data_IF_311699404692
#
_entry.id   IF_311699404692
#
_cell.length_a   1.000
_cell.length_b   1.000
_cell.length_c   1.000
_cell.angle_alpha   90.00
_cell.angle_beta   90.00
_cell.angle_gamma   90.00
#
_symmetry.space_group_name_H-M   'P 1'
#
loop_
_entity.id
_entity.type
_entity.pdbx_description
1 polymer ?
#
# COMPACT_ATOMS: atom_id res chain seq x y z
N UNK A 1 19.14 42.66 37.48
CA UNK A 1 19.55 42.47 36.07
C UNK A 1 20.19 41.06 35.76
N UNK A 2 19.85 40.66 36.36
CA UNK A 2 20.50 38.93 36.26
C UNK A 2 19.11 37.85 36.06
N UNK A 3 18.31 38.48 36.59
CA UNK A 3 16.78 37.88 35.98
C UNK A 3 16.16 37.93 34.47
N UNK A 4 16.66 38.98 33.85
CA UNK A 4 16.03 39.14 32.72
C UNK A 4 17.34 38.33 31.74
N UNK A 5 18.23 37.87 32.38
CA UNK A 5 19.17 36.91 31.12
C UNK A 5 18.92 35.48 31.32
N UNK A 6 18.22 34.89 32.29
CA UNK A 6 18.10 33.89 32.41
C UNK A 6 16.47 33.91 31.63
N UNK A 7 15.23 34.32 31.53
CA UNK A 7 14.26 34.53 31.03
C UNK A 7 14.16 34.91 29.17
N UNK A 8 15.46 35.36 29.05
CA UNK A 8 15.65 35.46 27.33
C UNK A 8 16.58 34.04 27.04
N UNK A 9 17.34 32.97 27.63
CA UNK A 9 17.54 31.76 27.49
C UNK A 9 16.61 31.11 27.28
N UNK A 10 15.56 30.75 28.49
CA UNK A 10 14.51 30.07 28.48
C UNK A 10 13.78 30.48 27.46
N UNK A 11 13.42 31.59 26.80
CA UNK A 11 12.74 31.59 25.37
C UNK A 11 13.46 30.96 23.91
N UNK A 12 14.63 31.14 24.06
CA UNK A 12 15.41 30.35 23.23
C UNK A 12 15.32 29.28 23.05
N UNK A 13 15.45 28.34 23.99
CA UNK A 13 15.07 27.21 24.27
C UNK A 13 13.91 26.73 23.54
N UNK A 14 13.29 27.04 23.99
CA UNK A 14 11.65 26.93 23.49
C UNK A 14 11.49 27.23 21.82
N UNK A 15 11.74 28.32 21.62
CA UNK A 15 11.59 28.46 20.29
C UNK A 15 12.89 27.25 19.23
N UNK A 16 13.82 27.52 19.78
CA UNK A 16 14.64 26.43 19.32
C UNK A 16 13.64 24.95 18.87
N UNK A 17 13.08 24.33 20.43
CA UNK A 17 12.40 23.13 20.45
C UNK A 17 11.18 22.75 19.44
N UNK A 18 10.59 24.06 18.94
CA UNK A 18 9.60 23.96 18.10
C UNK A 18 10.07 24.76 16.87
N UNK A 19 10.88 24.57 16.80
CA UNK A 19 11.23 24.75 15.14
C UNK A 19 11.98 23.62 15.09
N UNK A 20 13.05 22.63 15.19
CA UNK A 20 13.10 21.19 15.31
C UNK A 20 12.18 20.19 14.96
N UNK A 21 10.96 20.57 16.08
CA UNK A 21 9.32 19.53 15.82
C UNK A 21 8.61 19.97 14.28
N UNK A 22 8.69 20.99 14.24
CA UNK A 22 8.13 21.73 13.06
C UNK A 22 9.22 21.21 11.56
N UNK A 23 10.58 21.40 11.64
CA UNK A 23 11.22 20.80 10.66
C UNK A 23 10.84 19.24 10.25
N UNK A 24 10.72 18.33 11.35
CA UNK A 24 10.72 17.27 11.43
C UNK A 24 9.59 16.86 10.82
N UNK A 25 8.05 17.32 11.35
CA UNK A 25 6.60 17.05 10.88
C UNK A 25 6.72 17.78 9.47
N UNK A 26 7.13 18.89 8.58
CA UNK A 26 7.13 19.26 7.44
C UNK A 26 7.92 17.96 6.52
N UNK A 27 9.51 17.17 6.92
CA UNK A 27 9.71 16.32 6.57
C UNK A 27 8.79 15.10 5.83
N UNK A 28 8.28 14.76 6.99
CA UNK A 28 7.41 13.85 6.82
C UNK A 28 6.10 14.11 5.88
N UNK A 29 5.99 15.11 6.23
CA UNK A 29 4.31 15.83 4.81
C UNK A 29 5.02 15.74 3.48
N UNK A 30 6.17 16.40 3.46
CA UNK A 30 7.12 16.83 2.06
C UNK A 30 7.22 15.47 1.02
N UNK A 31 7.84 13.86 2.20
CA UNK A 31 7.78 12.75 2.11
C UNK A 31 6.65 12.20 1.57
N UNK A 32 5.92 12.34 2.38
CA UNK A 32 4.10 11.80 2.11
C UNK A 32 3.52 12.19 0.90
N UNK A 33 3.65 13.76 0.44
CA UNK A 33 3.37 14.51 -0.58
C UNK A 33 3.90 14.04 -2.20
N UNK A 34 5.63 13.77 -1.79
CA UNK A 34 6.04 13.17 -3.17
C UNK A 34 5.73 11.69 -3.45
N UNK A 35 5.49 10.80 -2.56
CA UNK A 35 5.66 9.66 -2.65
C UNK A 35 3.81 9.05 -3.44
N UNK A 36 2.96 10.21 -2.49
CA UNK A 36 1.60 10.01 -2.59
C UNK A 36 0.99 9.57 -4.43
N UNK A 37 1.52 10.20 -5.57
CA UNK A 37 1.38 10.22 -6.80
C UNK A 37 1.43 9.19 -7.78
N UNK A 38 2.51 8.22 -6.92
CA UNK A 38 3.05 7.24 -7.20
C UNK A 38 2.02 6.00 -6.42
N UNK A 39 1.39 6.03 -6.01
CA UNK A 39 0.51 5.32 -5.11
C UNK A 39 -0.57 5.27 -5.33
N UNK A 40 -1.15 3.75 -6.11
CA UNK A 40 -2.26 3.42 -6.96
C UNK A 40 -3.37 2.41 -5.74
N UNK A 41 -4.48 2.51 -5.83
CA UNK A 41 -5.47 1.91 -5.54
C UNK A 41 -5.64 0.48 -6.40
N UNK A 42 -5.70 -0.65 -6.14
CA UNK A 42 -6.06 -1.62 -7.21
C UNK A 42 -7.44 -2.20 -6.73
N UNK A 43 -8.15 -2.31 -7.82
CA UNK A 43 -9.76 -2.64 -7.49
C UNK A 43 -9.81 -3.87 -8.62
N UNK A 44 -9.98 -5.12 -8.11
CA UNK A 44 -9.92 -6.05 -8.71
C UNK A 44 -11.46 -6.93 -9.06
N UNK A 45 -11.52 -7.34 -10.04
CA UNK A 45 -13.16 -8.28 -10.21
C UNK A 45 -13.08 -9.60 -9.71
N UNK A 46 -13.93 -10.81 -9.03
CA UNK A 46 -14.14 -12.19 -9.75
C UNK A 46 -15.57 -12.53 -9.42
N UNK A 47 -15.55 -13.14 -10.70
CA UNK A 47 -16.89 -13.35 -11.17
C UNK A 47 -17.24 -14.49 -10.44
N UNK A 48 -17.93 -14.97 -9.13
CA UNK A 48 -18.32 -16.26 -8.51
C UNK A 48 -19.51 -16.92 -8.97
N UNK A 49 -19.79 -18.13 -10.21
CA UNK A 49 -20.66 -18.83 -10.25
C UNK A 49 -20.65 -19.42 -9.12
N UNK A 50 -22.24 -19.57 -8.57
CA UNK A 50 -23.51 -20.46 -7.66
C UNK A 50 -22.88 -21.98 -7.49
N UNK A 51 -22.61 -22.46 -8.63
CA UNK A 51 -21.85 -23.83 -9.02
C UNK A 51 -20.96 -24.33 -7.86
N UNK A 52 -20.27 -23.74 -7.09
CA UNK A 52 -18.91 -23.53 -6.44
C UNK A 52 -19.71 -24.06 -5.07
N UNK A 53 -20.54 -23.69 -4.50
CA UNK A 53 -21.35 -23.53 -3.45
C UNK A 53 -22.29 -24.57 -2.80
N UNK A 54 -21.53 -25.98 -3.57
CA UNK A 54 -22.38 -27.62 -3.27
C UNK A 54 -22.26 -27.70 -1.75
N UNK A 55 -21.42 -26.93 -1.16
CA UNK A 55 -21.43 -27.32 0.59
C UNK A 55 -21.87 -26.44 1.52
N UNK A 56 -22.29 -25.44 0.88
CA UNK A 56 -22.87 -24.68 1.89
C UNK A 56 -23.98 -24.08 1.42
N UNK A 57 -24.97 -24.26 0.20
CA UNK A 57 -26.19 -24.22 -0.32
C UNK A 57 -26.97 -24.78 0.01
N UNK A 58 -26.60 -25.90 0.95
CA UNK A 58 -27.71 -27.08 1.67
C UNK A 58 -28.69 -26.02 2.63
N UNK A 59 -28.47 -24.86 3.33
CA UNK A 59 -28.89 -24.27 4.10
C UNK A 59 -29.84 -23.50 3.56
N UNK A 60 -29.81 -22.92 2.50
CA UNK A 60 -30.49 -21.92 2.10
C UNK A 60 -31.52 -22.07 1.27
N UNK A 61 -31.77 -23.10 0.59
CA UNK A 61 -32.39 -24.03 -0.44
C UNK A 61 -33.85 -23.12 -0.11
N UNK A 62 -33.96 -22.16 -1.55
CA UNK A 62 -35.19 -21.60 -1.73
C UNK A 62 -35.76 -22.24 -3.40
N UNK A 63 -36.77 -22.77 -3.42
CA UNK A 63 -37.20 -23.49 -4.46
C UNK A 63 -37.25 -22.67 -5.47
N UNK A 64 -37.18 -21.51 -5.98
CA UNK A 64 -37.40 -20.75 -6.67
C UNK A 64 -36.52 -19.76 -7.47
N UNK A 65 -35.28 -19.83 -6.62
CA UNK A 65 -34.39 -18.93 -7.18
C UNK A 65 -33.63 -19.55 -8.63
N UNK A 66 -33.34 -17.96 -9.43
CA UNK A 66 -32.75 -18.57 -10.38
C UNK A 66 -31.24 -19.83 -10.40
N UNK A 67 -30.86 -20.35 -11.12
CA UNK A 67 -29.68 -20.91 -10.63
C UNK A 67 -28.59 -21.00 -11.82
N UNK A 68 -28.36 -19.78 -12.27
CA UNK A 68 -27.49 -18.64 -12.38
C UNK A 68 -27.97 -17.19 -11.49
N UNK A 69 -26.60 -17.39 -10.80
CA UNK A 69 -26.34 -15.53 -10.58
C UNK A 69 -24.93 -15.81 -10.45
N UNK A 70 -24.38 -14.92 -11.32
CA UNK A 70 -22.96 -14.75 -10.96
C UNK A 70 -22.86 -13.50 -10.23
N UNK A 71 -21.83 -13.18 -9.23
CA UNK A 71 -22.29 -12.03 -8.00
C UNK A 71 -20.52 -11.90 -8.47
N UNK A 72 -20.14 -10.39 -8.93
CA UNK A 72 -18.97 -9.56 -8.70
C UNK A 72 -19.03 -9.54 -7.09
N UNK A 73 -17.66 -10.32 -6.56
CA UNK A 73 -16.80 -9.73 -5.79
C UNK A 73 -15.96 -8.66 -6.12
N UNK A 74 -15.95 -7.44 -5.23
CA UNK A 74 -14.62 -6.65 -5.80
C UNK A 74 -13.56 -7.42 -4.20
N UNK A 75 -12.54 -6.89 -4.25
CA UNK A 75 -11.32 -6.61 -3.85
C UNK A 75 -10.66 -4.95 -3.49
N UNK A 76 -10.11 -4.97 -3.06
CA UNK A 76 -8.47 -3.74 -2.80
C UNK A 76 -7.55 -4.12 -2.15
N UNK A 77 -7.03 -3.30 -2.83
CA UNK A 77 -5.21 -3.68 -2.75
C UNK A 77 -4.99 -2.30 -3.45
N UNK A 78 -3.50 -1.90 -2.92
CA UNK A 78 -2.58 -1.24 -3.36
C UNK A 78 -1.88 -1.34 -4.38
N UNK A 79 -1.11 -0.47 -4.66
CA UNK A 79 0.35 -0.71 -6.16
C UNK A 79 1.42 0.61 -6.21
N UNK A 80 2.45 0.39 -6.42
CA UNK A 80 3.11 1.76 -7.34
C UNK A 80 3.75 1.65 -8.47
N UNK A 81 3.53 2.78 -8.85
CA UNK A 81 4.22 3.28 -10.17
C UNK A 81 5.57 2.85 -9.86
N UNK A 82 6.46 2.11 -11.00
CA UNK A 82 8.05 2.13 -10.46
C UNK A 82 8.46 2.21 -12.32
N UNK A 83 7.74 2.85 -12.87
CA UNK A 83 8.47 2.78 -14.22
C UNK A 83 7.00 3.64 -14.88
N UNK A 84 6.68 4.99 -14.73
CA UNK A 84 5.61 6.16 -15.02
C UNK A 84 6.00 6.17 -17.18
N UNK A 85 7.20 5.84 -17.53
CA UNK A 85 6.89 6.16 -18.79
C UNK A 85 6.41 4.95 -20.05
N UNK A 86 6.68 3.31 -18.95
CA UNK A 86 5.96 2.42 -19.46
C UNK A 86 4.83 1.63 -18.83
N UNK A 87 4.41 2.94 -17.57
CA UNK A 87 3.17 2.50 -17.40
C UNK A 87 3.17 1.17 -15.99
N UNK A 88 4.67 0.72 -15.87
CA UNK A 88 4.46 -0.62 -14.91
C UNK A 88 4.31 0.04 -13.33
N UNK A 89 3.00 -1.10 -12.88
CA UNK A 89 3.18 -0.82 -11.57
C UNK A 89 3.55 -2.00 -10.73
N UNK A 90 4.07 -1.72 -9.95
CA UNK A 90 4.68 -3.15 -8.57
C UNK A 90 3.22 -3.43 -7.48
N UNK A 91 2.91 -4.67 -7.35
CA UNK A 91 2.29 -4.87 -5.90
C UNK A 91 2.11 -6.24 -5.57
N UNK A 92 1.47 -6.62 -4.40
CA UNK A 92 1.49 -7.85 -4.17
C UNK A 92 0.83 -9.24 -4.91
N UNK A 93 1.56 -10.21 -5.30
CA UNK A 93 0.64 -11.21 -6.17
C UNK A 93 -0.55 -11.52 -5.50
N UNK A 94 -0.90 -11.89 -4.54
CA UNK A 94 -2.54 -11.80 -3.43
C UNK A 94 -3.44 -11.26 -3.84
N UNK A 95 -2.98 -9.76 -3.68
CA UNK A 95 -3.66 -8.90 -4.37
C UNK A 95 -4.78 -9.27 -5.95
N UNK A 96 -3.92 -9.88 -7.02
CA UNK A 96 -4.16 -10.01 -8.47
C UNK A 96 -4.63 -11.31 -8.72
N UNK A 97 -4.27 -12.11 -7.97
CA UNK A 97 -4.35 -13.87 -8.03
C UNK A 97 -5.84 -14.08 -8.53
N UNK A 98 -5.90 -15.14 -9.71
CA UNK A 98 -7.26 -15.46 -9.73
C UNK A 98 -8.52 -14.77 -9.93
N UNK A 99 -8.04 -13.11 -10.23
CA UNK A 99 -8.84 -12.04 -10.55
C UNK A 99 -9.16 -12.02 -12.03
N UNK A 100 -10.39 -12.04 -12.45
CA UNK A 100 -11.21 -11.93 -13.83
C UNK A 100 -10.74 -10.39 -14.48
N UNK A 101 -10.91 -9.40 -13.48
CA UNK A 101 -10.66 -7.99 -14.11
C UNK A 101 -9.66 -7.25 -12.74
N UNK A 102 -8.82 -6.37 -13.26
CA UNK A 102 -7.80 -5.16 -12.80
C UNK A 102 -8.17 -4.10 -12.97
N UNK A 103 -8.63 -3.28 -11.95
CA UNK A 103 -8.91 -1.42 -12.49
C UNK A 103 -7.26 -0.96 -11.21
N UNK A 104 -6.71 -0.21 -12.07
CA UNK A 104 -6.18 1.01 -11.29
C UNK A 104 -6.61 2.34 -11.15
N UNK A 105 -6.82 2.88 -10.40
CA UNK A 105 -7.18 4.28 -9.88
C UNK A 105 -6.24 4.94 -9.13
N UNK A 106 -5.72 6.22 -9.77
CA UNK A 106 -4.99 7.33 -9.38
C UNK A 106 -5.47 8.13 -8.44
N UNK A 107 -4.35 9.01 -7.88
CA UNK A 107 -5.07 9.40 -6.97
C UNK A 107 -5.54 10.94 -7.26
N UNK A 108 -5.56 11.16 -8.60
CA UNK A 108 -6.37 12.14 -9.86
C UNK A 108 -7.92 11.71 -9.59
N UNK A 109 -7.70 10.18 -9.63
CA UNK A 109 -9.37 9.68 -9.90
C UNK A 109 -9.77 8.97 -11.57
N UNK A 110 -8.63 8.97 -12.56
CA UNK A 110 -8.62 8.36 -13.40
C UNK A 110 -8.36 7.07 -13.19
N UNK A 111 -9.07 6.53 -14.12
CA UNK A 111 -8.77 4.99 -13.94
C UNK A 111 -8.61 4.12 -15.24
N UNK A 112 -7.92 3.06 -15.17
CA UNK A 112 -7.59 2.33 -16.07
C UNK A 112 -7.36 0.98 -15.96
N UNK A 113 -8.09 0.37 -16.86
CA UNK A 113 -7.71 -1.25 -16.93
C UNK A 113 -6.40 -1.67 -16.91
N UNK A 114 -5.97 -2.53 -15.92
CA UNK A 114 -4.44 -3.26 -16.23
C UNK A 114 -4.48 -4.61 -16.61
N UNK A 115 -3.47 -4.73 -17.29
CA UNK A 115 -2.46 -6.13 -17.92
C UNK A 115 -1.82 -6.63 -17.11
N UNK A 116 -2.21 -8.38 -16.27
CA UNK A 116 -0.57 -8.86 -15.33
C UNK A 116 0.34 -8.80 -16.51
N UNK A 117 1.74 -8.22 -16.24
CA UNK A 117 3.05 -8.54 -17.03
C UNK A 117 3.57 -9.86 -16.08
N UNK A 118 3.41 -9.77 -15.48
CA UNK A 118 4.39 -11.18 -14.74
C UNK A 118 4.21 -11.38 -13.22
N UNK A 119 4.07 -12.64 -12.51
CA UNK A 119 3.33 -12.76 -11.16
C UNK A 119 4.57 -13.84 -10.69
N UNK A 120 5.06 -13.41 -9.48
CA UNK A 120 6.07 -14.46 -8.53
C UNK A 120 4.81 -14.75 -7.57
N UNK A 121 4.88 -16.08 -7.39
CA UNK A 121 3.28 -16.49 -5.85
C UNK A 121 4.94 -16.49 -4.71
N UNK A 122 6.23 -17.03 -5.09
CA UNK A 122 6.93 -17.27 -4.18
C UNK A 122 7.54 -15.99 -3.30
N UNK A 123 7.89 -15.11 -4.42
CA UNK A 123 7.92 -13.63 -3.39
C UNK A 123 6.62 -12.50 -3.03
N UNK A 124 5.73 -13.04 -3.58
CA UNK A 124 4.39 -12.60 -3.33
C UNK A 124 4.08 -11.37 -4.07
N UNK A 125 5.06 -11.03 -5.57
CA UNK A 125 5.18 -10.07 -6.02
C UNK A 125 4.06 -10.16 -7.67
N UNK A 126 3.91 -9.10 -7.99
CA UNK A 126 3.02 -9.03 -9.40
C UNK A 126 3.31 -7.77 -10.16
N UNK A 127 3.64 -7.74 -11.34
CA UNK A 127 3.82 -6.27 -12.26
C UNK A 127 2.62 -6.60 -13.03
N UNK A 128 2.14 -4.77 -13.32
CA UNK A 128 1.09 -4.81 -13.70
C UNK A 128 1.08 -3.86 -14.47
N UNK A 129 0.54 -3.32 -15.44
CA UNK A 129 0.62 -2.31 -17.18
C UNK A 129 -0.83 -1.74 -17.01
N UNK A 130 -0.41 -0.27 -17.10
CA UNK A 130 -1.59 0.50 -17.67
C UNK A 130 -1.27 1.53 -18.73
N UNK A 131 -2.07 1.70 -19.44
CA UNK A 131 -1.35 2.82 -20.95
C UNK A 131 -2.31 3.93 -20.07
N UNK A 132 -1.58 4.84 -19.39
CA UNK A 132 -1.68 6.10 -19.09
C UNK A 132 -0.58 7.48 -19.30
N UNK A 133 -1.05 8.41 -19.57
CA UNK A 133 0.14 9.10 -19.76
C UNK A 133 -0.15 10.40 -18.35
N UNK A 134 1.31 11.46 -18.38
CA UNK A 134 1.02 12.26 -17.16
C UNK A 134 0.65 11.15 -15.61
N UNK A 135 1.33 9.90 -15.28
CA UNK A 135 1.98 9.47 -14.00
C UNK A 135 3.14 9.65 -13.37
N UNK A 136 3.47 9.81 -11.76
CA UNK A 136 4.77 9.94 -11.57
C UNK A 136 4.82 8.50 -10.95
N UNK A 137 6.55 8.13 -11.17
CA UNK A 137 7.17 7.21 -10.45
C UNK A 137 7.74 7.31 -9.16
N UNK A 138 7.78 6.60 -8.75
CA UNK A 138 8.90 6.68 -7.27
C UNK A 138 10.30 5.91 -7.44
N UNK A 139 11.56 6.06 -7.28
CA UNK A 139 12.63 5.54 -7.22
C UNK A 139 12.72 4.36 -6.31
N UNK A 140 13.47 3.22 -6.97
CA UNK A 140 13.48 2.55 -5.57
C UNK A 140 14.80 2.43 -4.73
N UNK A 141 14.58 2.16 -3.86
CA UNK A 141 16.05 2.26 -2.62
C UNK A 141 16.54 1.26 -2.55
N UNK A 142 17.61 1.12 -1.92
CA UNK A 142 18.46 -0.41 -1.70
C UNK A 142 18.26 -0.41 -0.16
N UNK A 143 17.44 -1.78 -0.40
CA UNK A 143 17.56 -2.61 1.25
C UNK A 143 18.66 -3.04 1.96
N UNK A 144 19.24 -3.52 1.35
CA UNK A 144 21.14 -3.95 1.92
C UNK A 144 21.45 -2.70 2.92
N UNK A 145 21.10 -1.26 2.60
CA UNK A 145 21.47 -0.02 3.15
C UNK A 145 20.79 0.38 4.60
N UNK A 146 19.21 -0.43 4.72
CA UNK A 146 18.66 0.18 5.46
C UNK A 146 19.16 -0.40 7.14
N UNK A 147 18.93 0.24 8.31
CA UNK A 147 19.00 0.21 9.84
C UNK A 147 18.30 -0.21 10.50
N UNK A 148 18.08 -0.87 11.66
CA UNK A 148 17.06 -0.41 12.51
C UNK A 148 17.17 0.71 13.22
N UNK A 149 15.55 0.94 13.45
CA UNK A 149 15.60 2.01 13.91
C UNK A 149 15.86 3.83 13.62
N UNK A 150 15.63 3.15 11.79
CA UNK A 150 15.69 4.79 10.89
C UNK A 150 13.81 4.62 10.45
N UNK A 151 13.77 5.78 9.93
CA UNK A 151 12.10 5.97 10.77
C UNK A 151 12.13 5.29 8.51
N UNK A 152 10.55 4.80 9.15
CA UNK A 152 9.72 4.35 7.96
C UNK A 152 8.21 5.45 7.52
N UNK A 153 7.78 5.09 6.06
CA UNK A 153 6.50 5.52 5.66
C UNK A 153 5.64 4.48 5.06
N UNK A 154 4.90 4.17 5.30
CA UNK A 154 3.61 2.95 4.63
C UNK A 154 2.62 4.06 3.96
N UNK A 155 3.03 4.23 2.78
CA UNK A 155 1.80 4.32 2.18
C UNK A 155 0.96 3.68 1.23
N UNK A 156 -0.65 3.53 1.60
CA UNK A 156 -1.04 2.15 0.74
C UNK A 156 -2.98 3.53 0.73
N UNK A 157 -3.51 2.84 -0.37
CA UNK A 157 -4.94 2.96 -0.28
C UNK A 157 -5.65 2.18 -0.01
N UNK A 158 -6.22 1.87 1.44
CA UNK A 158 -6.57 0.87 1.92
C UNK A 158 -8.45 1.20 1.38
N UNK A 159 -9.19 0.37 1.80
CA UNK A 159 -10.57 -0.30 1.47
C UNK A 159 -12.01 0.28 1.59
N UNK A 160 -11.45 1.77 1.10
CA UNK A 160 -12.31 2.95 0.45
C UNK A 160 -12.35 3.64 -0.55
N UNK A 161 -13.06 4.32 -1.21
CA UNK A 161 -12.94 5.68 -2.11
C UNK A 161 -12.59 6.80 -1.56
N UNK A 162 -12.92 6.56 0.05
CA UNK A 162 -12.74 7.90 0.77
C UNK A 162 -11.31 7.65 1.80
N UNK A 163 -10.69 6.73 2.13
CA UNK A 163 -9.48 6.80 2.69
C UNK A 163 -8.18 6.21 1.85
N UNK A 164 -8.38 6.59 1.03
CA UNK A 164 -7.03 6.47 -0.58
C UNK A 164 -6.24 6.98 0.24
N UNK A 165 -4.72 6.55 -0.05
CA UNK A 165 -3.39 7.13 0.50
C UNK A 165 -3.37 7.77 1.86
N UNK A 166 -3.91 6.83 2.78
CA UNK A 166 -3.28 6.73 4.02
C UNK A 166 -1.90 6.33 3.89
N UNK A 167 -1.68 7.56 5.01
CA UNK A 167 -0.42 7.45 5.43
C UNK A 167 0.34 7.02 7.03
N UNK A 168 1.10 6.29 7.42
CA UNK A 168 1.48 5.56 8.52
C UNK A 168 3.13 5.71 9.12
N UNK A 169 3.43 6.19 10.31
CA UNK A 169 4.38 6.62 10.12
C UNK A 169 5.46 5.26 11.22
N UNK A 170 6.12 4.78 11.02
CA UNK A 170 6.94 3.99 12.37
C UNK A 170 8.96 3.86 11.75
N UNK A 171 9.34 3.09 12.36
CA UNK A 171 11.04 2.69 12.45
C UNK A 171 11.07 1.12 11.75
N UNK A 172 11.86 0.85 11.62
CA UNK A 172 12.80 -0.49 10.93
C UNK A 172 12.71 -1.03 12.14
N UNK A 173 11.85 -2.24 12.61
CA UNK A 173 12.06 -2.75 13.88
C UNK A 173 13.00 -4.37 13.92
N UNK A 174 13.38 -4.56 12.71
CA UNK A 174 14.11 -5.62 12.49
C UNK A 174 14.30 -5.59 11.02
N UNK A 175 15.29 -6.67 10.37
CA UNK A 175 15.42 -7.18 9.31
C UNK A 175 15.82 -8.30 9.11
N UNK A 176 15.76 -9.30 7.71
CA UNK A 176 16.02 -10.53 7.79
C UNK A 176 15.18 -11.52 8.51
N UNK A 177 14.11 -10.97 8.43
CA UNK A 177 13.01 -12.30 9.19
C UNK A 177 12.65 -13.19 8.10
N UNK A 178 12.85 -14.12 8.44
CA UNK A 178 12.64 -15.46 7.80
C UNK A 178 11.49 -16.52 8.56
N UNK A 179 11.14 -17.64 7.81
CA UNK A 179 10.07 -18.65 8.38
C UNK A 179 9.29 -17.98 9.16
N UNK A 180 8.24 -16.96 8.76
CA UNK A 180 7.32 -16.31 9.56
C UNK A 180 5.89 -16.98 8.63
N UNK A 181 5.67 -17.12 7.02
CA UNK A 181 4.22 -17.82 6.63
C UNK A 181 4.72 -19.46 6.27
N UNK A 182 5.41 -20.27 6.52
CA UNK A 182 6.08 -21.28 6.30
C UNK A 182 5.43 -22.11 5.70
N UNK A 183 5.26 -20.70 3.86
CA UNK A 183 4.44 -21.01 3.20
C UNK A 183 5.61 -21.82 1.51
N UNK A 184 6.94 -22.18 2.28
CA UNK A 184 7.95 -22.31 1.30
C UNK A 184 8.43 -21.19 -0.24
N UNK A 185 7.75 -19.93 0.60
CA UNK A 185 8.01 -18.82 -0.22
C UNK A 185 9.62 -18.41 0.44
N UNK A 186 9.63 -17.01 -0.26
CA UNK A 186 11.30 -16.85 -0.10
C UNK A 186 10.86 -15.82 0.61
N UNK A 187 11.70 -15.58 2.05
CA UNK A 187 11.47 -15.02 3.16
C UNK A 187 12.68 -14.10 3.41
N UNK A 188 12.55 -12.75 3.22
CA UNK A 188 13.67 -11.63 3.92
C UNK A 188 13.15 -10.52 4.13
N UNK A 189 11.86 -10.55 5.28
CA UNK A 189 11.32 -9.33 5.46
C UNK A 189 11.52 -8.25 6.27
N UNK A 190 11.30 -7.29 5.97
CA UNK A 190 11.69 -5.80 7.11
C UNK A 190 10.27 -5.74 7.56
N UNK A 191 11.21 -6.14 9.23
CA UNK A 191 9.60 -5.51 10.05
C UNK A 191 9.53 -3.62 10.44
N UNK A 192 8.62 -3.56 10.35
CA UNK A 192 8.13 -1.82 11.05
C UNK A 192 6.84 -2.09 11.86
N UNK A 193 6.85 -1.20 12.32
CA UNK A 193 6.15 -0.52 13.78
C UNK A 193 5.29 -0.35 13.14
N UNK A 194 5.00 0.78 12.05
CA UNK A 194 4.65 1.56 11.31
C UNK A 194 3.01 0.64 11.08
N UNK A 195 1.94 0.95 10.62
CA UNK A 195 0.76 0.09 11.09
C UNK A 195 0.31 0.19 9.58
N UNK A 196 0.04 -1.27 9.50
CA UNK A 196 -0.19 -1.89 8.31
C UNK A 196 -1.38 -2.34 8.17
N UNK A 197 -2.54 -1.83 7.64
CA UNK A 197 -3.74 -2.55 7.74
C UNK A 197 -4.36 -3.46 6.63
N UNK A 198 -5.24 -3.95 5.72
CA UNK A 198 -6.21 -4.60 5.59
C UNK A 198 -6.29 -3.21 4.02
N UNK A 199 -5.93 -3.85 2.93
CA UNK A 199 -5.78 -2.70 1.59
C UNK A 199 -4.28 -1.86 1.70
N UNK A 200 -3.47 -1.94 2.27
CA UNK A 200 -2.13 -1.40 1.96
C UNK A 200 -1.09 -2.49 1.68
N UNK A 201 -1.67 -3.54 1.29
CA UNK A 201 -1.05 -4.93 0.48
C UNK A 201 -0.73 -4.34 -1.03
N UNK A 202 0.49 -4.27 -1.43
CA UNK A 202 1.53 -3.95 -2.60
C UNK A 202 1.56 -2.04 -2.54
N UNK A 203 1.36 -1.63 -1.01
CA UNK A 203 1.86 -0.04 -1.22
C UNK A 203 3.51 -0.09 -0.93
#
# INVERSE_FOLDING_TARGET
MKIISYSLLLINIIFSQNSVVSQFSKAFADVAENAKPAVVTIITDKIVSLNQFDDFGFFFYQPNMPRQREFKTNALGSGVIVDAKNGYILTNNHVVDDMDGIKIKLIDKREFEATIIGTDPKTDLAVLKIDADEIEDIGLGDSDEIRVGEWVMAVGSPFSENLSHTVTTGIISAIGRSNILNSGSYEDFIQTDAAINPGNSGG
#
